data_IF_013085165666
#
_entry.id   IF_013085165666
#
_cell.length_a   1.000
_cell.length_b   1.000
_cell.length_c   1.000
_cell.angle_alpha   90.00
_cell.angle_beta   90.00
_cell.angle_gamma   90.00
#
_symmetry.space_group_name_H-M   'P 1'
#
loop_
_entity.id
_entity.type
_entity.pdbx_description
1 polymer ?
#
# COMPACT_ATOMS: atom_id res chain seq x y z
N UNK A 1 9.44 -15.76 2.69
CA UNK A 1 10.10 -15.80 1.85
C UNK A 1 10.97 -15.25 1.54
N UNK A 2 12.32 -15.79 1.57
CA UNK A 2 13.77 -14.58 0.92
C UNK A 2 13.65 -15.30 -0.52
N UNK A 3 13.82 -13.91 -0.82
CA UNK A 3 13.24 -13.57 -2.84
C UNK A 3 15.22 -13.12 -2.37
N UNK A 4 15.61 -14.61 -3.84
CA UNK A 4 17.06 -13.85 -4.68
C UNK A 4 16.75 -12.70 -5.75
N UNK A 5 17.96 -12.36 -6.13
CA UNK A 5 18.29 -11.05 -6.80
C UNK A 5 17.40 -10.97 -8.05
N UNK A 6 17.64 -11.76 -8.35
CA UNK A 6 16.55 -12.04 -9.97
C UNK A 6 14.81 -11.85 -9.70
N UNK A 7 14.29 -12.88 -9.02
CA UNK A 7 12.66 -12.49 -8.33
C UNK A 7 12.44 -11.10 -7.60
N UNK A 8 13.82 -10.41 -6.99
CA UNK A 8 13.65 -9.43 -6.45
C UNK A 8 13.43 -8.13 -7.57
N UNK A 9 14.46 -8.29 -8.55
CA UNK A 9 14.65 -7.43 -10.08
C UNK A 9 13.19 -7.52 -10.52
N UNK A 10 13.04 -8.87 -10.77
CA UNK A 10 11.58 -9.43 -11.60
C UNK A 10 10.04 -8.75 -10.59
N UNK A 11 10.16 -8.96 -9.77
CA UNK A 11 8.86 -8.47 -8.60
C UNK A 11 9.11 -6.76 -8.59
N UNK A 12 10.19 -5.85 -8.85
CA UNK A 12 10.08 -4.63 -9.07
C UNK A 12 9.37 -4.32 -10.06
N UNK A 13 10.27 -4.71 -11.39
CA UNK A 13 9.46 -4.68 -12.71
C UNK A 13 7.76 -5.23 -12.69
N UNK A 14 7.31 -5.90 -12.15
CA UNK A 14 5.84 -6.17 -11.85
C UNK A 14 4.81 -4.95 -12.63
N UNK A 15 5.15 -3.82 -11.92
CA UNK A 15 4.23 -2.79 -12.09
C UNK A 15 5.22 -1.49 -13.00
N UNK A 16 5.94 -1.62 -13.73
CA UNK A 16 6.57 -1.17 -14.47
C UNK A 16 7.91 -0.18 -13.23
N UNK A 17 8.32 -0.46 -12.07
CA UNK A 17 9.30 -0.32 -11.80
C UNK A 17 8.38 0.58 -10.19
N UNK A 18 7.12 1.10 -10.35
CA UNK A 18 6.21 1.88 -9.63
C UNK A 18 5.79 1.00 -8.47
N UNK A 19 5.28 1.30 -7.12
CA UNK A 19 4.93 1.01 -6.17
C UNK A 19 3.72 0.46 -6.43
N UNK A 20 3.08 -0.81 -6.04
CA UNK A 20 1.76 -1.59 -6.68
C UNK A 20 0.71 -0.92 -5.66
N UNK A 21 1.02 -0.04 -4.72
CA UNK A 21 -0.01 0.74 -4.51
C UNK A 21 -0.45 1.82 -4.43
N UNK A 22 0.62 3.05 -3.98
CA UNK A 22 0.07 4.78 -4.31
C UNK A 22 0.64 4.86 -5.84
N UNK A 23 1.52 3.67 -6.47
CA UNK A 23 2.15 4.38 -8.29
C UNK A 23 3.78 5.26 -8.26
N UNK A 24 4.10 5.14 -7.06
CA UNK A 24 4.85 6.15 -6.77
C UNK A 24 6.16 5.27 -7.78
N UNK A 25 7.00 5.71 -8.45
CA UNK A 25 8.63 5.11 -9.13
C UNK A 25 9.38 4.62 -7.60
N UNK A 26 9.75 3.27 -7.85
CA UNK A 26 10.52 2.85 -6.67
C UNK A 26 12.31 2.66 -6.73
N UNK A 27 12.43 3.49 -6.03
CA UNK A 27 13.78 3.99 -5.53
C UNK A 27 14.81 2.55 -5.50
N UNK A 28 16.03 2.86 -4.81
CA UNK A 28 16.74 1.92 -3.63
C UNK A 28 16.29 1.09 -3.27
N UNK A 29 15.58 2.05 -2.16
CA UNK A 29 14.80 1.18 -1.04
C UNK A 29 13.34 0.65 -1.12
N UNK A 30 13.26 0.01 -1.20
CA UNK A 30 11.67 -0.68 -1.31
C UNK A 30 10.94 -1.96 -1.13
N UNK A 31 10.42 -2.45 -0.41
CA UNK A 31 9.81 -3.89 0.00
C UNK A 31 9.12 -4.92 -0.94
N UNK A 32 9.26 -5.74 -0.33
CA UNK A 32 8.72 -6.81 -1.00
C UNK A 32 7.24 -7.55 -0.15
N UNK A 33 6.09 -6.48 0.38
CA UNK A 33 5.08 -6.86 0.99
C UNK A 33 4.37 -7.93 0.70
N UNK A 34 3.89 -8.61 1.49
CA UNK A 34 2.55 -9.42 1.56
C UNK A 34 1.27 -8.73 0.75
N UNK A 35 0.66 -8.86 -0.05
CA UNK A 35 -0.90 -8.02 0.09
C UNK A 35 -1.45 -9.00 1.02
N UNK A 36 -1.31 -10.05 1.30
CA UNK A 36 -2.25 -10.64 2.33
C UNK A 36 -1.20 -11.20 3.49
N UNK A 37 -1.16 -10.63 4.54
CA UNK A 37 -0.07 -10.62 5.81
C UNK A 37 -0.05 -11.99 5.91
N UNK A 38 1.54 -12.81 6.32
CA UNK A 38 1.60 -13.64 7.10
C UNK A 38 1.72 -13.33 8.52
N UNK A 39 0.75 -13.18 9.34
CA UNK A 39 1.16 -12.91 10.70
C UNK A 39 1.62 -14.12 11.78
N UNK A 40 2.41 -13.62 12.51
CA UNK A 40 3.34 -14.14 13.26
C UNK A 40 2.30 -14.45 14.85
N UNK A 41 2.29 -15.64 15.25
CA UNK A 41 1.54 -15.98 16.85
C UNK A 41 2.62 -15.26 17.51
N UNK A 42 2.35 -14.11 18.03
CA UNK A 42 2.60 -13.80 19.48
C UNK A 42 3.74 -14.22 20.66
N UNK A 43 2.99 -15.54 20.97
CA UNK A 43 3.19 -16.38 21.73
C UNK A 43 4.43 -17.35 21.45
N UNK A 44 4.02 -17.67 20.11
CA UNK A 44 5.02 -18.84 19.80
C UNK A 44 5.90 -18.84 18.34
N UNK A 45 5.44 -17.47 18.09
CA UNK A 45 6.53 -17.01 16.99
C UNK A 45 6.11 -17.43 15.54
N UNK A 46 5.34 -18.54 15.57
CA UNK A 46 4.91 -19.46 14.01
C UNK A 46 3.99 -18.58 13.51
N UNK A 47 3.91 -18.46 12.15
CA UNK A 47 2.91 -18.26 10.75
C UNK A 47 1.87 -18.39 11.06
N UNK A 48 0.86 -17.60 10.92
CA UNK A 48 -0.63 -18.29 11.34
C UNK A 48 -1.03 -19.02 9.86
N UNK A 49 -0.50 -18.37 8.64
CA UNK A 49 -0.99 -18.53 7.52
C UNK A 49 0.35 -18.49 6.41
N UNK A 50 1.24 -19.55 6.57
CA UNK A 50 2.68 -20.19 6.00
C UNK A 50 2.06 -19.76 4.38
N UNK A 51 1.00 -20.36 4.25
CA UNK A 51 0.49 -20.34 2.59
C UNK A 51 0.78 -19.09 1.96
N UNK A 52 0.58 -17.94 2.63
CA UNK A 52 0.68 -16.84 2.01
C UNK A 52 2.02 -16.44 1.57
N UNK A 53 2.90 -16.62 2.31
CA UNK A 53 4.40 -17.39 2.13
C UNK A 53 4.98 -17.30 0.42
N UNK A 54 4.47 -16.95 -0.41
CA UNK A 54 4.59 -17.41 -1.68
C UNK A 54 4.60 -15.91 -2.70
N UNK A 55 5.38 -16.17 -4.07
CA UNK A 55 5.58 -14.91 -4.66
C UNK A 55 4.69 -14.44 -5.41
N UNK A 56 3.50 -15.12 -5.54
CA UNK A 56 2.36 -14.33 -6.10
C UNK A 56 1.38 -13.64 -4.91
N UNK A 57 1.84 -13.57 -3.95
CA UNK A 57 1.22 -12.59 -3.31
C UNK A 57 2.15 -11.66 -2.97
N UNK A 58 3.55 -11.43 -2.95
CA UNK A 58 4.55 -10.30 -3.00
C UNK A 58 4.15 -9.08 -4.09
N UNK A 59 3.84 -8.14 -3.22
CA UNK A 59 4.34 -6.46 -4.12
C UNK A 59 5.12 -5.68 -3.85
N UNK A 60 5.75 -5.28 -5.06
CA UNK A 60 6.46 -4.56 -4.84
C UNK A 60 5.94 -2.75 -4.31
N UNK A 61 6.50 -2.65 -2.81
CA UNK A 61 6.02 -1.40 -2.07
C UNK A 61 6.98 -0.12 -1.69
N UNK A 62 6.77 0.95 -1.99
CA UNK A 62 7.87 2.09 -1.53
C UNK A 62 7.66 1.69 0.13
N UNK A 63 8.64 2.22 0.79
CA UNK A 63 9.18 2.68 2.42
C UNK A 63 7.38 3.53 2.52
N UNK A 64 7.06 4.51 2.55
CA UNK A 64 5.65 4.49 3.24
C UNK A 64 4.50 3.77 3.26
N UNK A 65 4.21 2.97 1.87
CA UNK A 65 3.01 2.27 2.07
C UNK A 65 3.45 0.94 2.94
N UNK A 66 4.32 0.88 2.69
CA UNK A 66 4.95 -0.89 3.63
C UNK A 66 4.67 -0.60 4.80
N UNK A 67 5.45 0.44 5.55
CA UNK A 67 5.16 1.49 6.76
C UNK A 67 3.75 1.40 7.32
N UNK A 68 2.92 1.84 6.37
CA UNK A 68 1.44 2.33 6.74
C UNK A 68 0.61 1.57 7.06
N UNK A 69 0.91 0.30 6.02
CA UNK A 69 -0.28 -1.20 5.46
C UNK A 69 0.23 -1.52 6.41
N UNK A 70 1.80 -2.06 6.67
CA UNK A 70 1.89 -3.15 7.59
C UNK A 70 1.14 -4.07 7.78
N UNK A 71 0.81 -5.25 8.47
CA UNK A 71 -0.07 -6.29 8.78
C UNK A 71 -1.81 -6.74 8.31
N UNK A 72 -2.52 -4.78 8.02
CA UNK A 72 -3.41 -4.73 7.56
C UNK A 72 -3.90 -5.38 6.35
N UNK A 73 -5.51 -6.49 6.84
CA UNK A 73 -6.10 -6.22 5.04
C UNK A 73 -6.06 -5.18 4.17
N UNK A 74 -6.03 -5.33 2.85
CA UNK A 74 -5.90 -4.46 1.53
C UNK A 74 -7.14 -3.25 1.94
N UNK A 75 -8.47 -4.00 1.62
CA UNK A 75 -9.95 -3.08 2.44
C UNK A 75 -9.38 -2.00 3.70
N UNK A 76 -9.43 -3.07 4.76
CA UNK A 76 -9.16 -2.33 6.38
C UNK A 76 -8.09 -1.06 5.61
N UNK A 77 -7.20 -1.67 5.13
CA UNK A 77 -6.07 -0.23 4.71
C UNK A 77 -6.89 0.92 3.74
N UNK A 78 -7.16 0.48 2.98
CA UNK A 78 -8.27 1.40 1.83
C UNK A 78 -8.86 2.19 2.36
N UNK A 79 -10.05 1.38 3.84
CA UNK A 79 -11.08 2.58 4.91
C UNK A 79 -9.73 3.77 5.70
N UNK A 80 -8.41 2.90 6.06
CA UNK A 80 -7.79 4.17 6.96
C UNK A 80 -7.45 5.30 5.77
N UNK A 81 -6.95 4.82 4.56
CA UNK A 81 -6.39 6.35 3.95
C UNK A 81 -7.66 7.22 3.80
N UNK A 82 -8.95 6.41 3.29
CA UNK A 82 -9.82 7.52 3.25
C UNK A 82 -10.32 7.92 4.15
N UNK A 83 -10.28 7.51 5.95
CA UNK A 83 -10.37 8.34 7.11
C UNK A 83 -9.50 9.19 7.05
N UNK A 84 -8.27 9.08 6.82
CA UNK A 84 -7.31 9.90 7.21
C UNK A 84 -7.83 11.34 6.21
N UNK A 85 -8.16 11.21 4.67
CA UNK A 85 -8.66 12.44 3.85
C UNK A 85 -9.81 12.84 4.54
N UNK A 86 -11.25 12.31 4.55
CA UNK A 86 -12.36 12.63 5.72
C UNK A 86 -12.45 13.01 7.39
N UNK A 87 -11.61 12.76 8.02
CA UNK A 87 -12.01 12.82 9.02
C UNK A 87 -10.96 13.05 9.84
N UNK A 88 -9.54 12.06 9.80
CA UNK A 88 -8.46 12.66 10.87
C UNK A 88 -8.01 13.71 10.29
N UNK A 89 -7.58 13.97 9.36
CA UNK A 89 -6.37 15.09 9.15
C UNK A 89 -7.37 16.75 9.73
N UNK A 90 -8.42 15.95 8.99
CA UNK A 90 -9.61 17.64 9.54
C UNK A 90 -9.76 17.21 10.91
N UNK A 91 -10.03 16.93 11.51
CA UNK A 91 -10.11 16.57 12.90
C UNK A 91 -8.75 17.20 13.90
N UNK A 92 -7.66 16.45 13.94
CA UNK A 92 -6.93 16.39 14.54
C UNK A 92 -5.68 17.73 13.60
N UNK A 93 -6.00 18.31 13.03
CA UNK A 93 -5.04 19.29 12.28
C UNK A 93 -5.89 20.50 12.51
N UNK A 94 -5.47 22.08 13.28
CA UNK A 94 -6.45 22.97 13.24
C UNK A 94 -5.94 23.52 12.27
N UNK A 95 -4.25 23.87 11.88
CA UNK A 95 -4.04 24.46 10.43
C UNK A 95 -5.34 24.30 9.41
N UNK A 96 -4.87 22.89 8.94
CA UNK A 96 -5.73 22.28 7.51
C UNK A 96 -7.05 23.03 8.01
N UNK A 97 -7.91 23.01 9.24
CA UNK A 97 -9.20 23.46 9.31
C UNK A 97 -9.33 24.84 9.16
N UNK A 98 -7.87 25.94 9.32
CA UNK A 98 -8.01 27.46 8.95
C UNK A 98 -7.60 27.57 7.93
N UNK A 99 -6.46 26.78 7.23
CA UNK A 99 -6.74 26.67 5.57
C UNK A 99 -7.78 27.04 4.60
N UNK A 100 -8.59 25.77 5.03
CA UNK A 100 -9.57 25.39 4.02
C UNK A 100 -10.78 26.59 4.18
N UNK A 101 -11.10 26.96 5.27
CA UNK A 101 -11.40 28.75 5.47
C UNK A 101 -10.78 29.51 4.38
N UNK A 102 -10.15 29.79 4.14
CA UNK A 102 -9.84 30.43 3.08
C UNK A 102 -9.31 30.12 2.12
N UNK A 103 -10.31 28.63 1.84
CA UNK A 103 -10.10 27.98 0.31
C UNK A 103 -8.11 27.77 -0.16
N UNK A 104 -7.48 27.79 1.09
CA UNK A 104 -6.30 27.21 0.68
C UNK A 104 -6.06 25.99 0.23
N UNK A 105 -6.35 25.10 1.00
CA UNK A 105 -6.71 23.17 0.85
C UNK A 105 -7.86 22.70 0.48
N UNK A 106 -7.87 21.73 -0.62
CA UNK A 106 -9.09 21.19 -0.71
C UNK A 106 -8.99 19.71 -0.75
N UNK A 107 -9.93 18.74 -0.31
CA UNK A 107 -9.42 17.10 -0.37
C UNK A 107 -10.04 16.81 -1.61
N UNK A 108 -9.22 16.10 -2.23
CA UNK A 108 -9.76 15.07 -3.27
C UNK A 108 -10.74 14.12 -3.15
N UNK A 109 -12.43 14.62 -3.27
CA UNK A 109 -13.09 13.51 -3.10
C UNK A 109 -12.97 12.47 -4.05
N UNK A 110 -12.35 11.36 -4.05
CA UNK A 110 -11.79 10.18 -5.12
C UNK A 110 -12.17 8.87 -4.11
N UNK A 111 -12.31 7.39 -4.91
CA UNK A 111 -12.15 6.50 -4.17
C UNK A 111 -10.89 6.22 -4.15
N UNK A 112 -10.08 6.01 -3.36
CA UNK A 112 -8.38 5.14 -3.18
C UNK A 112 -8.73 3.75 -3.89
N UNK A 113 -7.95 4.00 -4.91
CA UNK A 113 -7.45 3.09 -5.97
C UNK A 113 -6.12 2.74 -5.93
N UNK A 114 -5.65 1.42 -5.99
CA UNK A 114 -4.20 1.52 -6.02
C UNK A 114 -4.00 0.85 -7.38
N UNK A 115 -2.25 1.28 -7.51
CA UNK A 115 -1.83 1.42 -8.97
C UNK A 115 -2.03 -0.29 -9.84
N UNK A 116 -2.11 -1.45 -8.68
CA UNK A 116 -1.87 -2.71 -9.11
C UNK A 116 -3.17 -2.62 -9.46
N UNK A 117 -4.28 -2.45 -9.65
CA UNK A 117 -6.05 -2.18 -9.48
C UNK A 117 -6.08 -1.55 -10.92
N UNK A 118 -5.57 -0.30 -11.27
CA UNK A 118 -5.75 0.08 -11.85
C UNK A 118 -4.95 -0.66 -13.49
N UNK A 119 -3.53 -1.06 -12.81
CA UNK A 119 -2.48 -1.97 -14.17
C UNK A 119 -3.34 -2.85 -14.16
N UNK A 120 -4.18 -4.12 -13.61
CA UNK A 120 -4.79 -4.90 -13.95
C UNK A 120 -6.35 -4.63 -14.58
N UNK A 121 -6.94 -3.69 -14.16
CA UNK A 121 -8.31 -3.21 -14.63
C UNK A 121 -8.19 -2.70 -16.21
N UNK A 122 -7.01 -2.23 -16.87
CA UNK A 122 -6.37 -1.71 -18.15
C UNK A 122 -6.09 -2.88 -18.95
N UNK A 123 -5.64 -4.15 -18.25
CA UNK A 123 -4.80 -5.26 -18.89
C UNK A 123 -6.47 -5.95 -19.50
N UNK A 124 -7.10 -5.97 -18.41
CA UNK A 124 -8.13 -7.03 -18.85
C UNK A 124 -9.65 -6.16 -19.94
N UNK A 125 -9.70 -4.79 -20.58
CA UNK A 125 -9.94 -3.87 -21.23
C UNK A 125 -9.34 -3.73 -22.63
N UNK A 126 -7.74 -4.81 -22.59
CA UNK A 126 -6.94 -4.73 -24.35
C UNK A 126 -6.70 -5.92 -24.44
#
# INVERSE_FOLDING_TARGET
MKLNTLQREELKKMFDGHCAYCGCMLGEKWHAEHLEAVKRDLKTGKPKRPENDVIENLMPACTACNYNKRSMPLEAWRDLLAHYRDVQIIRDCPQVRHLMRFGLIEFVQKPVVFHFEKVRGNNANS
#
